data_IF_697797677951
#
_entry.id   IF_697797677951
#
_cell.length_a   1.000
_cell.length_b   1.000
_cell.length_c   1.000
_cell.angle_alpha   90.00
_cell.angle_beta   90.00
_cell.angle_gamma   90.00
#
_symmetry.space_group_name_H-M   'P 1'
#
loop_
_entity.id
_entity.type
_entity.pdbx_description
1 polymer ?
#
# COMPACT_ATOMS: atom_id res chain seq x y z
N UNK A 1 -6.56 10.17 16.30
CA UNK A 1 -5.58 9.82 15.86
C UNK A 1 -5.91 9.26 14.52
N UNK A 2 -5.53 9.48 13.78
CA UNK A 2 -5.10 8.89 12.64
C UNK A 2 -4.33 7.77 12.22
N UNK A 3 -4.26 6.36 12.13
CA UNK A 3 -3.13 5.51 11.44
C UNK A 3 -2.44 6.04 10.24
N UNK A 4 -1.34 6.85 10.48
CA UNK A 4 -0.18 6.51 9.26
C UNK A 4 0.13 5.18 8.14
N UNK A 5 -0.44 5.03 7.45
CA UNK A 5 -0.32 4.34 5.60
C UNK A 5 0.03 4.52 4.82
N UNK A 6 1.10 3.58 4.87
CA UNK A 6 1.77 3.57 3.39
C UNK A 6 1.17 2.51 2.52
N UNK A 7 1.12 2.98 0.99
CA UNK A 7 0.91 1.90 0.22
C UNK A 7 1.42 1.88 -1.04
N UNK A 8 2.13 0.28 -0.71
CA UNK A 8 3.05 0.02 -2.16
C UNK A 8 2.51 -0.80 -3.09
N UNK A 9 2.33 -0.15 -4.28
CA UNK A 9 2.00 -0.79 -5.36
C UNK A 9 0.67 0.07 -5.60
N UNK A 10 0.68 0.96 -6.46
CA UNK A 10 -0.03 1.55 -6.96
C UNK A 10 -0.71 1.63 -8.25
N UNK A 11 -0.99 0.05 -8.43
CA UNK A 11 -2.10 0.03 -9.58
C UNK A 11 -3.06 0.05 -9.28
N UNK A 12 -4.36 -0.76 -10.24
CA UNK A 12 -5.65 -0.37 -9.75
C UNK A 12 -6.18 -0.83 -8.09
N UNK A 13 -5.84 -1.69 -7.49
CA UNK A 13 -5.99 -2.20 -6.04
C UNK A 13 -5.61 -0.82 -5.31
N UNK A 14 -3.97 -0.66 -5.35
CA UNK A 14 -3.53 0.32 -4.41
C UNK A 14 -4.55 1.69 -4.57
N UNK A 15 -4.40 2.17 -5.93
CA UNK A 15 -5.40 3.44 -5.81
C UNK A 15 -6.81 3.40 -5.34
N UNK A 16 -7.12 2.53 -5.53
CA UNK A 16 -8.58 1.99 -4.97
C UNK A 16 -8.66 2.23 -3.36
N UNK A 17 -7.78 1.31 -2.62
CA UNK A 17 -7.66 1.04 -1.59
C UNK A 17 -7.12 2.93 -0.98
N UNK A 18 -6.42 3.73 -1.72
CA UNK A 18 -5.66 4.99 -1.29
C UNK A 18 -7.33 5.72 -1.00
N UNK A 19 -8.40 5.84 -2.29
CA UNK A 19 -9.19 6.05 -2.25
C UNK A 19 -9.88 6.18 -0.88
N UNK A 20 -10.02 4.66 -0.69
CA UNK A 20 -11.09 4.25 0.66
C UNK A 20 -10.54 4.81 1.95
N UNK A 21 -9.28 4.83 1.33
CA UNK A 21 -8.25 5.50 3.07
C UNK A 21 -8.98 6.77 3.38
N UNK A 22 -8.40 7.20 2.22
CA UNK A 22 -8.57 8.75 2.83
C UNK A 22 -9.66 9.60 3.01
N UNK A 23 -11.07 8.73 2.32
CA UNK A 23 -12.24 9.09 3.36
C UNK A 23 -12.60 8.52 4.64
N UNK A 24 -11.74 7.45 5.10
CA UNK A 24 -12.32 7.02 6.27
C UNK A 24 -11.04 7.74 7.65
N UNK A 25 -12.08 8.45 8.42
CA UNK A 25 -11.14 9.46 9.34
C UNK A 25 -9.81 8.77 10.59
N UNK A 26 -9.73 7.20 9.88
CA UNK A 26 -9.11 6.79 11.15
C UNK A 26 -7.63 6.26 10.15
N UNK A 27 -7.81 6.52 8.93
CA UNK A 27 -6.89 6.37 8.30
C UNK A 27 -5.92 7.35 7.54
N UNK A 28 -4.71 7.24 7.13
CA UNK A 28 -4.29 8.65 6.91
C UNK A 28 -3.00 8.15 5.65
N UNK A 29 -3.82 7.88 4.66
CA UNK A 29 -2.67 6.76 3.49
C UNK A 29 -2.09 7.73 3.04
N UNK A 30 -0.79 8.40 3.50
CA UNK A 30 -0.13 9.57 2.72
C UNK A 30 1.22 9.46 2.40
N UNK A 31 1.68 8.07 2.27
CA UNK A 31 2.98 7.41 2.07
C UNK A 31 2.91 6.57 1.04
N UNK A 32 2.93 6.95 -0.39
CA UNK A 32 2.78 5.93 -1.65
C UNK A 32 4.13 5.78 -2.23
N UNK A 33 4.38 4.69 -2.72
CA UNK A 33 5.27 4.30 -3.50
C UNK A 33 5.06 3.30 -4.70
N UNK A 34 5.95 3.03 -5.65
CA UNK A 34 5.30 2.46 -6.89
C UNK A 34 6.52 2.23 -8.24
N UNK A 35 7.22 1.56 -8.55
CA UNK A 35 8.32 1.45 -9.36
C UNK A 35 7.99 2.32 -10.53
N UNK A 36 6.51 2.21 -11.11
CA UNK A 36 5.80 3.39 -11.94
C UNK A 36 5.59 4.17 -11.83
N UNK A 37 6.07 5.40 -12.52
CA UNK A 37 6.26 6.74 -11.83
C UNK A 37 5.22 7.00 -12.38
N UNK A 38 3.87 6.64 -13.92
CA UNK A 38 2.79 6.44 -14.10
C UNK A 38 1.65 6.31 -13.17
N UNK A 39 1.87 4.79 -12.21
CA UNK A 39 1.05 4.96 -11.49
C UNK A 39 1.31 6.04 -10.18
N UNK A 40 2.50 6.54 -10.14
CA UNK A 40 2.20 7.33 -8.87
C UNK A 40 1.62 8.50 -9.87
N UNK A 41 2.02 9.28 -10.48
CA UNK A 41 1.72 10.54 -10.78
C UNK A 41 -0.32 10.09 -11.22
N UNK A 42 -0.53 8.47 -11.44
CA UNK A 42 -2.44 8.59 -10.93
C UNK A 42 -2.55 8.93 -10.05
N UNK A 43 -1.76 8.58 -8.94
CA UNK A 43 -2.28 7.85 -7.34
C UNK A 43 -2.67 9.02 -6.84
N UNK A 44 -1.33 10.55 -7.29
CA UNK A 44 -1.42 11.73 -7.13
C UNK A 44 -2.72 12.55 -7.07
N UNK A 45 -3.21 12.54 -8.51
CA UNK A 45 -4.01 13.12 -8.88
C UNK A 45 -5.61 12.58 -8.50
N UNK A 46 -5.53 11.34 -7.89
CA UNK A 46 -6.68 11.25 -7.02
C UNK A 46 -6.62 11.39 -5.67
N UNK A 47 -5.14 11.56 -5.10
CA UNK A 47 -5.17 12.02 -3.69
C UNK A 47 -3.84 13.15 -3.79
N UNK A 48 -3.96 14.27 -3.94
CA UNK A 48 -2.87 15.26 -3.93
C UNK A 48 -2.44 15.43 -2.45
N UNK A 49 -2.75 15.30 -1.30
CA UNK A 49 -2.51 15.19 -0.01
C UNK A 49 -1.52 14.00 0.47
N UNK A 50 -1.25 12.85 -0.11
CA UNK A 50 -0.23 12.01 -0.19
C UNK A 50 1.11 12.24 -1.08
N UNK A 51 1.74 11.67 -0.39
CA UNK A 51 3.39 12.25 -1.05
C UNK A 51 4.14 10.30 -1.37
N UNK A 52 4.47 10.83 -2.54
CA UNK A 52 5.41 9.69 -3.34
C UNK A 52 6.73 9.76 -2.73
N UNK A 53 6.88 8.86 -1.83
CA UNK A 53 8.50 8.34 -1.46
C UNK A 53 9.49 7.80 -2.67
N UNK A 54 10.47 8.08 -2.40
CA UNK A 54 11.46 7.94 -2.74
C UNK A 54 12.11 6.08 -3.21
N UNK A 55 11.58 5.72 -2.14
CA UNK A 55 11.67 4.28 -2.07
C UNK A 55 10.68 3.31 -1.05
N UNK A 56 10.66 2.44 -1.30
CA UNK A 56 9.88 1.32 -0.67
C UNK A 56 9.96 1.95 0.86
N UNK A 57 11.22 1.01 1.18
CA UNK A 57 11.84 1.59 2.57
C UNK A 57 11.62 2.07 3.78
N UNK A 58 11.51 3.42 2.39
CA UNK A 58 10.97 4.66 3.21
C UNK A 58 9.44 5.07 3.50
N UNK A 59 9.05 4.61 2.80
CA UNK A 59 7.19 4.90 3.19
C UNK A 59 7.10 3.68 4.04
N UNK A 60 7.92 2.66 4.39
CA UNK A 60 7.57 1.47 5.20
C UNK A 60 8.15 2.63 6.79
N UNK A 61 9.29 3.08 6.56
CA UNK A 61 9.68 3.59 7.73
C UNK A 61 8.62 4.31 7.74
N UNK A 62 8.34 5.30 7.71
CA UNK A 62 7.18 6.82 7.78
C UNK A 62 5.85 5.94 8.65
N UNK A 63 5.29 4.89 7.80
CA UNK A 63 3.97 4.86 8.46
C UNK A 63 3.78 3.90 9.91
N UNK A 64 2.50 3.58 10.05
CA UNK A 64 1.86 2.74 11.16
C UNK A 64 2.09 1.11 10.56
N UNK A 65 1.16 1.50 9.21
CA UNK A 65 0.90 0.56 8.70
C UNK A 65 0.77 0.40 7.51
N UNK A 66 1.44 -0.83 7.27
CA UNK A 66 1.40 -0.90 5.58
C UNK A 66 0.97 -1.50 4.91
N UNK A 67 0.20 -1.47 3.32
CA UNK A 67 -0.95 -2.10 2.62
C UNK A 67 -0.07 -2.19 1.39
N UNK A 68 -0.11 -4.08 1.25
CA UNK A 68 0.97 -4.10 -0.11
C UNK A 68 -0.30 -4.58 -0.95
N UNK A 69 -0.04 -3.98 -1.97
CA UNK A 69 -0.55 -4.41 -3.17
C UNK A 69 0.12 -4.28 -4.55
N UNK A 70 1.17 -4.64 -4.60
CA UNK A 70 1.88 -5.37 -5.42
C UNK A 70 2.00 -6.78 -5.30
N UNK A 71 2.66 -6.99 -7.05
CA UNK A 71 2.38 -8.36 -7.57
C UNK A 71 3.13 -9.30 -5.90
N UNK A 72 2.62 -10.51 -6.41
CA UNK A 72 3.06 -11.55 -5.40
C UNK A 72 4.49 -11.74 -5.16
N UNK A 73 5.22 -11.62 -6.21
CA UNK A 73 6.93 -11.58 -6.51
C UNK A 73 7.83 -10.72 -5.46
N UNK A 74 7.04 -9.74 -5.63
CA UNK A 74 8.08 -8.68 -4.37
C UNK A 74 7.31 -8.23 -3.11
N UNK A 75 6.25 -9.04 -2.96
CA UNK A 75 5.33 -8.92 -1.67
C UNK A 75 6.16 -9.54 -0.82
N UNK A 76 6.75 -10.83 -0.63
CA UNK A 76 7.27 -11.24 -0.15
C UNK A 76 8.42 -10.14 1.22
N UNK A 77 9.37 -9.89 0.14
CA UNK A 77 10.30 -9.44 1.01
C UNK A 77 9.49 -8.07 1.80
N UNK A 78 9.04 -7.08 1.33
CA UNK A 78 7.75 -6.05 1.37
C UNK A 78 7.75 -6.42 3.08
N UNK A 79 6.87 -7.77 3.06
CA UNK A 79 6.54 -8.44 4.14
C UNK A 79 7.03 -8.36 5.33
N UNK A 80 8.33 -8.96 4.95
CA UNK A 80 9.76 -9.45 5.98
C UNK A 80 10.02 -8.00 6.65
N UNK A 81 10.28 -7.09 5.50
CA UNK A 81 10.88 -5.88 5.81
C UNK A 81 9.62 -4.75 6.86
N UNK A 82 8.36 -5.05 6.59
CA UNK A 82 7.52 -4.61 7.36
C UNK A 82 7.51 -5.13 8.62
N UNK A 83 7.81 -6.43 8.62
CA UNK A 83 7.45 -7.36 10.13
C UNK A 83 8.38 -6.67 10.95
N UNK A 84 9.84 -6.91 9.94
CA UNK A 84 11.16 -6.44 10.69
C UNK A 84 11.12 -4.89 11.58
N UNK A 85 10.34 -3.96 10.83
CA UNK A 85 10.33 -2.86 11.41
C UNK A 85 9.35 -2.95 12.82
N UNK A 86 8.66 -3.76 13.11
CA UNK A 86 7.59 -4.13 13.83
C UNK A 86 6.42 -3.21 13.37
N UNK A 87 5.61 -2.86 12.37
CA UNK A 87 4.84 -2.45 11.66
C UNK A 87 3.84 -2.90 11.24
N UNK A 88 2.69 -2.27 11.46
CA UNK A 88 1.35 -3.40 11.09
C UNK A 88 1.24 -3.89 9.44
N UNK A 89 0.68 -4.85 9.02
CA UNK A 89 0.83 -5.09 7.66
C UNK A 89 -0.48 -5.47 7.13
N UNK A 90 -0.41 -4.98 6.00
CA UNK A 90 -2.24 -5.94 5.19
C UNK A 90 -1.82 -6.05 4.01
N UNK A 91 -1.81 -7.40 3.56
CA UNK A 91 -2.17 -7.94 2.30
C UNK A 91 -3.18 -8.03 1.46
N UNK A 92 -3.25 -7.57 0.15
CA UNK A 92 -4.44 -7.96 -0.13
C UNK A 92 -4.48 -9.27 -0.93
N UNK A 93 -5.64 -9.75 -0.51
CA UNK A 93 -5.66 -11.21 -0.92
C UNK A 93 -5.84 -11.34 -2.67
N UNK A 94 -5.33 -12.09 -3.23
CA UNK A 94 -5.80 -12.73 -4.74
C UNK A 94 -7.50 -13.13 -4.63
N UNK A 95 -8.21 -12.53 -4.83
CA UNK A 95 -9.56 -13.31 -5.13
C UNK A 95 -9.72 -14.06 -6.05
N UNK A 96 -10.76 -14.97 -6.06
CA UNK A 96 -10.76 -16.18 -6.76
C UNK A 96 -10.04 -16.97 -7.05
N UNK A 97 -8.51 -16.85 -6.19
CA UNK A 97 -8.01 -17.98 -6.49
C UNK A 97 -7.93 -19.14 -5.11
N UNK A 98 -8.38 -18.52 -3.90
CA UNK A 98 -8.39 -19.18 -2.73
C UNK A 98 -10.36 -20.29 -2.75
N UNK A 99 -10.46 -19.96 -3.67
CA UNK A 99 -12.15 -20.38 -4.26
C UNK A 99 -11.72 -21.72 -5.13
N UNK A 100 -11.19 -21.19 -6.26
CA UNK A 100 -10.89 -22.60 -6.63
C UNK A 100 -10.54 -23.49 -6.02
N UNK A 101 -10.15 -23.46 -5.49
CA UNK A 101 -9.80 -25.01 -5.14
C UNK A 101 -10.66 -24.83 -3.67
N UNK A 102 -11.77 -23.93 -3.58
CA UNK A 102 -12.06 -24.35 -2.51
C UNK A 102 -12.78 -25.37 -2.90
N UNK A 103 -13.00 -25.51 -3.39
CA UNK A 103 -13.72 -25.82 -3.84
C UNK A 103 -13.51 -26.97 -4.57
#
# INVERSE_FOLDING_TARGET
>A
MAIKVAIIGLGIMGRRMLQHMRIHEKFEPNYLWDPDKTACYKAIEIDSEAKIMNSPEEAIDAADLVYLACPPKVRESYAIETAKKGKALFLEKPLGIDNDHSK
#
